data_IF_705947858137
#
_entry.id   IF_705947858137
#
_cell.length_a   1.000
_cell.length_b   1.000
_cell.length_c   1.000
_cell.angle_alpha   90.00
_cell.angle_beta   90.00
_cell.angle_gamma   90.00
#
_symmetry.space_group_name_H-M   'P 1'
#
loop_
_entity.id
_entity.type
_entity.pdbx_description
1 polymer ?
#
# COMPACT_ATOMS: atom_id res chain seq x y z
N UNK A 1 -33.58 -67.66 10.67
CA UNK A 1 -31.79 -67.77 11.22
C UNK A 1 -32.21 -67.96 12.80
N UNK A 2 -31.47 -69.09 13.10
CA UNK A 2 -31.69 -69.11 15.12
C UNK A 2 -30.92 -68.47 15.69
N UNK A 3 -32.06 -67.33 16.77
CA UNK A 3 -31.51 -66.02 17.46
C UNK A 3 -30.33 -65.98 18.12
N UNK A 4 -29.05 -66.01 17.75
CA UNK A 4 -28.00 -66.35 18.64
C UNK A 4 -27.98 -65.59 19.75
N UNK A 5 -27.72 -65.87 20.99
CA UNK A 5 -27.88 -65.43 22.42
C UNK A 5 -26.42 -63.98 22.23
N UNK A 6 -26.46 -63.07 22.85
CA UNK A 6 -25.61 -62.09 22.99
C UNK A 6 -23.91 -63.04 23.65
N UNK A 7 -24.28 -63.70 24.16
CA UNK A 7 -23.28 -64.17 24.67
C UNK A 7 -21.85 -65.04 24.21
N UNK A 8 -23.21 -66.21 22.97
CA UNK A 8 -22.71 -66.74 21.77
C UNK A 8 -22.26 -65.29 20.78
N UNK A 9 -22.82 -64.50 20.61
CA UNK A 9 -22.21 -63.39 19.83
C UNK A 9 -20.99 -62.75 19.98
N UNK A 10 -20.50 -62.65 21.26
CA UNK A 10 -19.69 -62.07 22.18
C UNK A 10 -18.78 -63.37 21.95
N UNK A 11 -18.59 -64.48 22.25
CA UNK A 11 -17.71 -65.62 22.06
C UNK A 11 -17.15 -65.48 20.99
N UNK A 12 -18.03 -65.38 19.79
CA UNK A 12 -17.48 -65.33 18.25
C UNK A 12 -16.30 -64.19 18.01
N UNK A 13 -17.63 -62.82 18.46
CA UNK A 13 -16.77 -61.95 18.31
C UNK A 13 -15.53 -61.56 18.67
N UNK A 14 -14.82 -62.53 20.24
CA UNK A 14 -13.54 -62.74 20.76
C UNK A 14 -13.08 -63.39 19.58
N UNK A 15 -13.33 -64.47 19.42
CA UNK A 15 -12.41 -65.04 18.09
C UNK A 15 -12.07 -64.09 17.19
N UNK A 16 -12.50 -63.02 17.18
CA UNK A 16 -12.63 -62.32 15.83
C UNK A 16 -13.55 -62.31 14.60
N UNK A 17 -14.62 -62.72 14.52
CA UNK A 17 -15.44 -62.98 13.81
C UNK A 17 -16.48 -61.19 13.55
N UNK A 18 -16.11 -60.47 12.50
CA UNK A 18 -16.59 -59.11 12.42
C UNK A 18 -17.88 -58.99 12.10
N UNK A 19 -18.53 -60.38 11.88
CA UNK A 19 -19.87 -60.07 11.45
C UNK A 19 -20.78 -60.68 12.80
N UNK A 20 -20.32 -61.17 13.68
CA UNK A 20 -20.42 -61.31 15.25
C UNK A 20 -20.24 -60.13 15.94
N UNK A 21 -19.55 -59.43 15.61
CA UNK A 21 -19.31 -57.48 16.38
C UNK A 21 -20.94 -56.73 15.85
N UNK A 22 -20.99 -56.57 14.52
CA UNK A 22 -22.01 -55.98 13.32
C UNK A 22 -23.31 -56.48 14.07
N UNK A 23 -23.40 -57.74 13.99
CA UNK A 23 -24.85 -58.23 14.70
C UNK A 23 -24.95 -58.10 16.13
N UNK A 24 -24.37 -58.54 16.89
CA UNK A 24 -24.19 -58.01 18.24
C UNK A 24 -24.26 -56.19 19.08
N UNK A 25 -23.86 -55.59 18.06
CA UNK A 25 -24.33 -54.10 17.96
C UNK A 25 -25.92 -54.07 17.89
N UNK A 26 -25.87 -54.23 16.48
CA UNK A 26 -27.10 -54.04 15.83
C UNK A 26 -28.64 -54.64 16.34
N UNK A 27 -28.62 -55.83 17.73
CA UNK A 27 -29.42 -56.21 18.52
C UNK A 27 -29.42 -56.07 19.80
N UNK A 28 -28.33 -54.99 20.12
CA UNK A 28 -28.23 -53.83 21.30
C UNK A 28 -28.49 -52.79 20.83
N UNK A 29 -28.91 -51.79 19.64
CA UNK A 29 -28.87 -50.54 19.36
C UNK A 29 -29.94 -50.30 20.93
N UNK A 30 -31.28 -50.61 21.08
CA UNK A 30 -32.23 -50.51 21.83
C UNK A 30 -31.47 -49.60 23.15
N UNK A 31 -30.76 -50.75 23.57
CA UNK A 31 -30.02 -50.54 25.02
C UNK A 31 -29.02 -49.55 24.97
N UNK A 32 -29.07 -48.92 23.61
CA UNK A 32 -27.51 -47.75 23.74
C UNK A 32 -28.47 -46.98 23.57
N UNK A 33 -29.31 -46.92 22.68
CA UNK A 33 -30.09 -45.86 22.55
C UNK A 33 -30.80 -45.23 23.67
N UNK A 34 -31.26 -46.13 24.41
CA UNK A 34 -32.03 -46.32 25.96
C UNK A 34 -30.79 -45.83 27.04
N UNK A 35 -29.53 -45.87 27.14
CA UNK A 35 -28.52 -45.27 27.37
C UNK A 35 -28.13 -44.05 26.97
N UNK A 36 -28.34 -43.21 26.10
CA UNK A 36 -27.96 -42.34 25.02
C UNK A 36 -29.18 -41.21 25.71
N UNK A 37 -30.34 -41.71 25.72
CA UNK A 37 -31.76 -40.63 26.02
C UNK A 37 -31.78 -40.66 27.79
N UNK A 38 -31.36 -41.85 28.75
CA UNK A 38 -30.67 -41.54 30.24
C UNK A 38 -29.86 -40.19 30.59
N UNK A 39 -28.59 -40.32 29.45
CA UNK A 39 -27.48 -39.56 29.55
C UNK A 39 -28.01 -37.81 29.59
N UNK A 40 -29.01 -37.68 28.07
CA UNK A 40 -29.45 -36.61 27.82
C UNK A 40 -30.50 -36.16 28.77
N UNK A 41 -30.78 -37.01 29.45
CA UNK A 41 -32.32 -36.94 30.53
C UNK A 41 -33.60 -35.80 30.03
N UNK A 42 -32.97 -34.77 29.33
CA UNK A 42 -34.27 -34.16 29.10
C UNK A 42 -33.88 -32.54 27.76
N UNK A 43 -34.74 -32.18 27.43
CA UNK A 43 -34.92 -31.27 26.12
C UNK A 43 -34.17 -30.25 26.52
N UNK A 44 -33.57 -29.43 27.74
CA UNK A 44 -32.59 -28.41 28.06
C UNK A 44 -31.31 -29.54 28.00
N UNK A 45 -31.01 -30.08 28.56
CA UNK A 45 -29.65 -30.77 28.44
C UNK A 45 -29.79 -31.05 26.84
N UNK A 46 -30.50 -31.97 26.34
CA UNK A 46 -30.47 -32.10 24.57
C UNK A 46 -29.73 -31.16 24.01
N UNK A 47 -30.75 -29.95 23.94
CA UNK A 47 -30.60 -28.17 23.24
C UNK A 47 -29.12 -28.21 23.71
N UNK A 48 -28.83 -28.17 25.25
CA UNK A 48 -27.03 -27.98 25.64
C UNK A 48 -26.54 -28.81 24.67
N UNK A 49 -26.61 -29.58 24.68
CA UNK A 49 -25.68 -31.18 23.72
C UNK A 49 -25.57 -30.89 22.51
N UNK A 50 -26.31 -30.43 21.46
CA UNK A 50 -26.98 -29.75 20.33
C UNK A 50 -25.79 -28.46 20.18
N UNK A 51 -26.20 -27.66 20.94
CA UNK A 51 -25.01 -26.27 20.94
C UNK A 51 -24.02 -26.51 21.15
N UNK A 52 -23.18 -27.70 21.35
CA UNK A 52 -22.06 -28.24 21.47
C UNK A 52 -21.51 -29.23 20.46
N UNK A 53 -22.39 -29.20 19.32
CA UNK A 53 -22.19 -29.91 18.24
C UNK A 53 -22.43 -31.36 18.25
N UNK A 54 -23.09 -32.15 19.50
CA UNK A 54 -23.22 -33.40 19.78
C UNK A 54 -24.58 -33.90 18.99
N UNK A 55 -25.17 -34.33 18.51
CA UNK A 55 -26.19 -34.72 18.64
C UNK A 55 -26.70 -36.42 19.02
N UNK A 56 -27.97 -36.77 19.32
CA UNK A 56 -27.92 -37.87 19.59
C UNK A 56 -27.11 -39.19 19.14
N UNK A 57 -27.29 -38.81 18.05
CA UNK A 57 -26.69 -40.03 17.08
C UNK A 57 -25.36 -40.32 17.64
N UNK A 58 -24.69 -39.60 17.58
CA UNK A 58 -23.07 -39.46 18.19
C UNK A 58 -22.75 -40.01 19.03
N UNK A 59 -23.87 -39.83 20.24
CA UNK A 59 -23.83 -40.45 21.59
C UNK A 59 -24.05 -42.00 21.34
N UNK A 60 -25.14 -42.23 20.27
CA UNK A 60 -25.13 -43.61 19.93
C UNK A 60 -23.94 -44.18 19.36
N UNK A 61 -23.64 -43.61 18.69
CA UNK A 61 -22.26 -44.41 17.88
C UNK A 61 -21.05 -44.58 18.70
N UNK A 62 -20.85 -43.40 19.92
CA UNK A 62 -20.00 -43.42 20.64
C UNK A 62 -20.20 -44.83 21.71
N UNK A 63 -21.47 -45.09 21.54
CA UNK A 63 -22.06 -45.92 22.90
C UNK A 63 -21.60 -47.51 22.32
N UNK A 64 -22.21 -47.34 20.62
CA UNK A 64 -21.37 -48.63 20.08
C UNK A 64 -19.99 -49.15 19.82
N UNK A 65 -19.35 -47.78 20.04
CA UNK A 65 -17.73 -47.69 20.06
C UNK A 65 -17.55 -48.63 21.52
N UNK A 66 -17.93 -48.26 22.38
CA UNK A 66 -17.79 -48.48 23.81
C UNK A 66 -18.47 -50.28 24.09
N UNK A 67 -19.24 -50.43 23.11
CA UNK A 67 -19.75 -51.84 23.47
C UNK A 67 -19.08 -52.68 22.61
N UNK A 68 -18.27 -52.59 21.63
CA UNK A 68 -17.18 -53.14 21.08
C UNK A 68 -16.11 -53.44 21.80
N UNK A 69 -15.68 -52.32 22.03
CA UNK A 69 -14.28 -52.17 23.47
C UNK A 69 -14.98 -52.92 24.23
N UNK A 70 -15.57 -53.37 24.33
CA UNK A 70 -15.97 -54.19 26.33
C UNK A 70 -15.86 -55.90 25.70
N UNK A 71 -16.44 -56.49 24.14
CA UNK A 71 -16.06 -58.10 23.41
C UNK A 71 -15.16 -58.26 24.09
N UNK A 72 -13.67 -56.97 23.87
CA UNK A 72 -12.26 -58.05 24.33
C UNK A 72 -11.52 -58.10 25.72
N UNK A 73 -12.76 -57.57 26.60
CA UNK A 73 -12.42 -58.02 28.27
C UNK A 73 -13.65 -58.58 28.88
N UNK A 74 -14.37 -59.23 28.05
CA UNK A 74 -15.37 -59.75 28.88
C UNK A 74 -15.21 -61.46 29.42
N UNK A 75 -15.70 -61.77 30.41
CA UNK A 75 -15.26 -62.72 31.24
C UNK A 75 -16.63 -64.02 30.91
N UNK A 76 -16.88 -64.96 29.82
CA UNK A 76 -18.14 -65.38 29.63
C UNK A 76 -18.15 -66.28 30.64
N UNK A 77 -16.88 -66.63 31.64
CA UNK A 77 -17.11 -68.27 32.18
C UNK A 77 -17.60 -67.65 33.62
N UNK A 78 -17.66 -66.19 33.58
CA UNK A 78 -18.24 -65.35 35.44
C UNK A 78 -19.63 -65.58 35.40
N UNK A 79 -20.58 -66.23 34.47
CA UNK A 79 -22.20 -66.36 34.44
C UNK A 79 -22.85 -64.88 34.63
N UNK A 80 -21.92 -63.90 34.49
CA UNK A 80 -22.85 -62.65 33.97
C UNK A 80 -23.33 -61.60 32.76
N UNK A 81 -24.45 -61.77 32.66
CA UNK A 81 -24.66 -61.62 31.50
C UNK A 81 -23.99 -60.52 30.86
N UNK A 82 -23.90 -60.34 29.81
CA UNK A 82 -22.79 -59.02 28.48
C UNK A 82 -23.05 -57.87 28.87
N UNK A 83 -24.74 -57.82 28.25
CA UNK A 83 -24.83 -56.55 28.97
C UNK A 83 -24.66 -55.67 29.87
N UNK A 84 -24.57 -56.48 30.99
CA UNK A 84 -24.86 -56.09 32.53
C UNK A 84 -22.82 -55.69 32.46
N UNK A 85 -22.13 -56.54 32.22
CA UNK A 85 -20.91 -56.22 31.81
C UNK A 85 -20.37 -54.55 31.04
N UNK A 86 -20.85 -54.75 29.69
CA UNK A 86 -20.61 -53.86 29.10
C UNK A 86 -21.51 -52.42 29.62
N UNK A 87 -22.56 -52.02 29.72
CA UNK A 87 -23.30 -51.17 30.37
C UNK A 87 -22.21 -49.80 30.93
N UNK A 88 -21.47 -50.32 31.87
CA UNK A 88 -20.64 -48.94 31.67
C UNK A 88 -19.82 -48.43 31.23
N UNK A 89 -19.11 -49.47 30.39
CA UNK A 89 -18.30 -48.79 29.16
C UNK A 89 -18.87 -48.56 27.75
N UNK A 90 -20.44 -48.99 27.98
CA UNK A 90 -20.94 -47.98 27.19
C UNK A 90 -21.59 -46.33 27.40
N UNK A 91 -21.54 -46.32 29.02
CA UNK A 91 -21.84 -45.05 29.46
C UNK A 91 -20.95 -44.38 29.53
N UNK A 92 -19.61 -44.92 29.67
CA UNK A 92 -18.09 -44.07 29.85
C UNK A 92 -17.82 -43.45 28.26
N UNK A 93 -18.24 -44.48 27.39
CA UNK A 93 -17.61 -44.07 25.80
C UNK A 93 -18.19 -42.70 26.03
N UNK A 94 -19.39 -42.60 26.00
CA UNK A 94 -20.65 -41.81 25.51
C UNK A 94 -19.92 -40.54 26.26
N UNK A 95 -19.92 -40.38 28.20
CA UNK A 95 -19.58 -39.20 28.71
C UNK A 95 -18.02 -38.90 28.10
N UNK A 96 -17.06 -39.67 27.71
CA UNK A 96 -15.98 -39.13 27.31
C UNK A 96 -15.75 -38.40 25.92
N UNK A 97 -17.21 -38.79 25.39
CA UNK A 97 -17.33 -37.80 23.63
C UNK A 97 -18.03 -36.30 24.32
N UNK A 98 -19.12 -36.57 25.27
CA UNK A 98 -19.48 -35.17 25.86
C UNK A 98 -18.42 -34.44 26.85
N UNK A 99 -17.19 -34.85 27.21
CA UNK A 99 -16.11 -34.56 27.57
C UNK A 99 -14.60 -34.00 26.82
N UNK A 100 -14.59 -34.32 25.68
CA UNK A 100 -13.79 -34.37 24.85
C UNK A 100 -14.53 -33.07 23.96
N UNK A 101 -15.45 -32.85 23.34
CA UNK A 101 -16.15 -31.51 22.79
C UNK A 101 -16.14 -30.19 24.06
N UNK A 102 -16.33 -30.99 25.19
CA UNK A 102 -16.41 -29.99 26.24
C UNK A 102 -15.16 -29.29 26.24
N UNK A 103 -14.29 -29.71 26.15
CA UNK A 103 -12.95 -29.31 26.29
C UNK A 103 -12.11 -28.55 24.95
N UNK A 104 -13.36 -28.26 23.65
CA UNK A 104 -13.18 -27.49 22.85
C UNK A 104 -13.10 -25.98 23.37
N UNK A 105 -12.07 -25.12 22.62
CA UNK A 105 -11.89 -24.24 23.21
C UNK A 105 -12.88 -22.73 23.07
N UNK A 106 -13.89 -23.11 22.48
CA UNK A 106 -15.20 -22.90 21.95
C UNK A 106 -16.34 -23.05 23.35
N UNK A 107 -15.89 -24.09 23.67
CA UNK A 107 -17.15 -24.35 24.72
C UNK A 107 -16.65 -23.36 26.15
N UNK A 108 -15.28 -23.78 26.34
CA UNK A 108 -14.54 -22.74 27.58
C UNK A 108 -15.31 -21.47 27.50
N UNK A 109 -15.05 -21.08 26.38
CA UNK A 109 -15.37 -19.78 26.41
C UNK A 109 -17.08 -18.84 26.07
N UNK A 110 -17.47 -20.32 26.13
CA UNK A 110 -19.16 -19.94 26.00
C UNK A 110 -19.87 -20.11 27.89
N UNK A 111 -19.13 -20.88 28.50
CA UNK A 111 -19.51 -21.28 29.95
C UNK A 111 -18.60 -20.08 30.75
N UNK A 112 -17.72 -19.79 30.68
CA UNK A 112 -17.59 -18.53 31.92
C UNK A 112 -18.27 -17.39 31.51
N UNK A 113 -19.12 -17.61 33.13
CA UNK A 113 -20.14 -16.60 33.79
C UNK A 113 -19.37 -15.06 33.41
N UNK A 114 -18.19 -14.72 33.52
CA UNK A 114 -17.74 -13.30 33.33
C UNK A 114 -17.72 -12.99 31.69
N UNK A 115 -18.05 -14.29 30.63
CA UNK A 115 -17.62 -14.14 28.88
C UNK A 115 -18.74 -14.29 28.74
N UNK A 116 -19.50 -13.31 28.18
CA UNK A 116 -20.74 -13.08 27.49
C UNK A 116 -20.73 -13.32 26.18
N UNK A 117 -19.78 -13.92 25.78
CA UNK A 117 -19.16 -14.03 24.07
C UNK A 117 -19.91 -15.02 23.52
N UNK A 118 -20.90 -14.41 23.02
CA UNK A 118 -21.80 -15.39 21.62
C UNK A 118 -20.60 -15.81 20.48
N UNK A 119 -20.94 -16.50 19.69
CA UNK A 119 -20.08 -17.06 18.75
C UNK A 119 -20.98 -17.12 17.48
N UNK A 120 -20.50 -16.64 16.71
CA UNK A 120 -20.79 -15.55 15.65
C UNK A 120 -20.52 -16.69 14.80
N UNK A 121 -21.30 -17.13 13.72
CA UNK A 121 -20.32 -17.90 12.25
C UNK A 121 -20.47 -16.87 11.25
N UNK A 122 -19.06 -16.56 10.78
CA UNK A 122 -18.91 -15.99 9.42
C UNK A 122 -20.01 -15.52 8.04
N UNK A 123 -20.25 -16.94 7.96
CA UNK A 123 -21.55 -16.89 7.09
C UNK A 123 -23.12 -16.23 7.41
N UNK A 124 -23.20 -16.44 8.52
CA UNK A 124 -24.17 -15.49 9.23
C UNK A 124 -24.27 -14.46 8.24
N UNK A 125 -26.06 -14.49 8.05
CA UNK A 125 -26.88 -13.16 7.55
C UNK A 125 -26.74 -12.30 8.04
N UNK A 126 -26.93 -10.73 7.72
CA UNK A 126 -26.93 -9.87 8.65
C UNK A 126 -27.94 -9.42 9.10
N UNK A 127 -28.70 -9.11 7.13
CA UNK A 127 -30.02 -8.88 6.87
C UNK A 127 -30.86 -9.97 5.67
N UNK A 128 -32.04 -9.58 5.66
CA UNK A 128 -32.99 -10.60 4.82
C UNK A 128 -32.68 -10.47 3.21
N UNK A 129 -31.46 -9.98 3.26
CA UNK A 129 -31.14 -10.01 1.17
C UNK A 129 -29.90 -10.50 0.95
N UNK A 130 -30.05 -11.33 2.21
CA UNK A 130 -29.03 -12.80 1.92
C UNK A 130 -27.68 -12.50 1.12
N UNK A 131 -27.17 -10.81 0.64
CA UNK A 131 -26.15 -10.23 0.29
C UNK A 131 -24.84 -9.85 1.37
N UNK A 132 -25.19 -9.65 2.36
CA UNK A 132 -24.69 -9.00 3.63
C UNK A 132 -24.16 -9.95 4.70
N UNK A 133 -22.95 -10.91 4.52
CA UNK A 133 -22.77 -11.98 5.70
C UNK A 133 -21.85 -10.93 7.07
N UNK A 134 -21.51 -11.88 8.14
CA UNK A 134 -20.79 -10.94 9.07
C UNK A 134 -19.11 -11.33 8.67
N UNK A 135 -18.91 -12.04 7.50
CA UNK A 135 -17.06 -11.82 6.73
C UNK A 135 -17.60 -10.31 6.33
N UNK A 136 -17.90 -9.93 5.77
CA UNK A 136 -17.89 -8.79 4.75
C UNK A 136 -18.02 -7.62 5.73
N UNK A 137 -18.38 -7.44 6.61
CA UNK A 137 -17.53 -6.20 7.77
C UNK A 137 -16.59 -6.32 8.39
N UNK A 138 -15.64 -7.32 8.38
CA UNK A 138 -14.78 -8.10 9.14
C UNK A 138 -13.35 -7.86 8.08
N UNK A 139 -12.82 -6.37 8.76
CA UNK A 139 -11.30 -6.24 8.24
C UNK A 139 -10.22 -7.24 8.31
N UNK A 140 -9.65 -7.85 6.85
CA UNK A 140 -8.29 -8.49 7.19
C UNK A 140 -7.28 -7.52 8.08
N UNK A 141 -7.27 -7.98 9.19
CA UNK A 141 -5.92 -7.23 9.78
C UNK A 141 -4.69 -7.29 9.43
N UNK A 142 -4.15 -8.17 7.90
CA UNK A 142 -3.10 -7.77 7.66
C UNK A 142 -2.49 -7.30 6.54
N UNK A 143 -3.71 -6.80 5.55
CA UNK A 143 -3.80 -6.65 4.70
C UNK A 143 -3.45 -5.02 4.35
N UNK A 144 -2.55 -4.47 3.33
CA UNK A 144 -2.38 -2.92 3.84
C UNK A 144 -3.35 -2.33 2.65
N UNK A 145 -3.81 -1.26 2.60
CA UNK A 145 -4.40 -0.55 1.96
C UNK A 145 -4.14 0.15 0.40
N UNK A 146 -4.68 -0.45 -0.07
CA UNK A 146 -4.03 0.12 -2.09
C UNK A 146 -3.51 1.06 -2.30
N UNK A 147 -3.92 2.36 -1.21
CA UNK A 147 -3.65 3.97 -0.87
C UNK A 147 -2.00 3.71 0.03
N UNK A 148 -2.16 2.78 0.95
CA UNK A 148 -1.00 2.70 2.02
C UNK A 148 0.18 1.84 0.87
N UNK A 149 0.26 1.01 -0.16
CA UNK A 149 1.05 0.32 -0.30
C UNK A 149 1.87 1.68 -1.40
N UNK A 150 0.79 2.50 -1.98
CA UNK A 150 1.34 3.23 -3.17
C UNK A 150 2.24 4.24 -2.21
N UNK A 151 1.86 5.10 -0.82
CA UNK A 151 2.62 5.44 -0.10
C UNK A 151 3.66 4.72 0.20
N UNK A 152 4.02 3.98 0.30
CA UNK A 152 5.14 3.56 0.84
C UNK A 152 6.15 3.10 -0.43
N UNK A 153 5.64 2.52 -1.87
CA UNK A 153 6.08 2.80 -2.59
C UNK A 153 6.70 4.11 -2.93
N UNK A 154 6.10 5.58 -3.22
CA UNK A 154 6.69 6.53 -3.02
C UNK A 154 7.36 7.09 -1.91
N UNK A 155 7.00 6.77 -0.71
CA UNK A 155 8.08 7.11 0.25
C UNK A 155 9.29 6.44 -0.11
N UNK A 156 9.57 5.40 -0.44
CA UNK A 156 11.07 4.60 -0.85
C UNK A 156 11.79 5.24 -1.90
N UNK A 157 10.90 5.58 -3.08
CA UNK A 157 11.68 6.46 -4.31
C UNK A 157 11.95 7.80 -3.67
N UNK A 158 11.96 8.74 -2.97
CA UNK A 158 11.58 9.88 -2.45
C UNK A 158 13.50 9.26 -1.39
N UNK A 159 13.11 8.54 -0.40
CA UNK A 159 14.46 8.24 -0.06
C UNK A 159 15.27 8.03 -0.66
N UNK A 160 15.45 7.10 -1.76
CA UNK A 160 16.60 6.86 -2.77
C UNK A 160 17.44 8.21 -3.66
N UNK A 161 16.15 8.70 -4.12
CA UNK A 161 16.41 10.38 -4.80
C UNK A 161 16.93 11.24 -3.65
N UNK A 162 16.50 11.01 -2.66
CA UNK A 162 17.48 11.95 -1.61
C UNK A 162 18.80 11.40 -0.78
N UNK A 163 19.11 9.95 -1.21
CA UNK A 163 20.37 9.32 -0.77
C UNK A 163 21.06 9.75 -2.01
N UNK A 164 20.56 9.73 -2.90
CA UNK A 164 21.62 10.23 -4.49
C UNK A 164 21.79 11.92 -4.47
N UNK A 165 21.46 12.47 -4.13
CA UNK A 165 22.02 14.04 -3.39
C UNK A 165 22.86 14.00 -2.39
N UNK A 166 22.78 12.52 -2.06
CA UNK A 166 24.05 13.18 -0.66
C UNK A 166 25.16 12.82 -1.17
N UNK A 167 26.46 13.21 -1.19
CA UNK A 167 27.86 13.03 -1.42
C UNK A 167 28.46 11.56 -1.31
N UNK A 168 28.92 11.39 -2.31
CA UNK A 168 29.25 9.68 -2.97
C UNK A 168 29.29 8.92 -1.07
N UNK A 169 30.54 9.64 -0.54
CA UNK A 169 31.11 8.76 0.53
C UNK A 169 29.86 8.24 1.68
N UNK A 170 29.11 9.91 1.84
CA UNK A 170 28.00 9.50 3.04
C UNK A 170 27.09 8.06 2.20
N UNK A 171 26.62 8.68 1.08
CA UNK A 171 25.50 7.56 0.28
C UNK A 171 26.09 6.28 0.37
N UNK A 172 27.21 5.92 -0.28
CA UNK A 172 27.80 4.64 -0.25
C UNK A 172 27.92 3.98 1.58
N UNK A 173 28.22 4.98 2.60
CA UNK A 173 28.15 4.57 3.81
C UNK A 173 26.63 4.02 4.38
N UNK A 174 25.71 4.69 3.74
CA UNK A 174 24.60 4.76 4.61
C UNK A 174 23.45 3.20 3.32
N UNK A 175 23.70 3.41 2.50
CA UNK A 175 23.41 2.21 1.51
C UNK A 175 24.22 0.75 2.15
N UNK A 176 25.37 0.70 2.89
CA UNK A 176 25.52 -0.08 3.18
C UNK A 176 25.36 -0.41 4.61
N UNK A 177 25.51 0.49 5.34
CA UNK A 177 25.23 0.89 6.60
C UNK A 177 23.45 -0.09 7.11
N UNK A 178 22.67 0.61 6.30
CA UNK A 178 21.06 0.30 6.78
C UNK A 178 20.61 -0.99 5.40
N UNK A 179 21.54 -1.57 5.14
CA UNK A 179 21.00 -2.61 3.96
C UNK A 179 20.21 -2.27 2.76
N UNK A 180 20.77 -1.00 2.07
CA UNK A 180 19.76 -0.78 0.93
C UNK A 180 20.10 -1.54 -0.14
N UNK A 181 21.59 -1.67 -0.04
CA UNK A 181 22.70 -2.14 -1.38
C UNK A 181 22.59 -4.32 -0.94
N UNK A 182 22.37 -4.41 -0.15
CA UNK A 182 22.78 -6.05 0.34
C UNK A 182 21.72 -6.77 1.33
N UNK A 183 20.75 -5.62 1.41
CA UNK A 183 18.98 -6.28 2.34
C UNK A 183 19.25 -6.27 3.73
N UNK A 184 20.42 -6.33 4.24
CA UNK A 184 20.49 -6.19 5.56
C UNK A 184 21.50 -4.95 6.41
N UNK A 185 21.48 -4.81 7.89
CA UNK A 185 21.06 -3.69 8.21
C UNK A 185 22.99 -4.12 9.18
N UNK A 186 23.92 -3.55 9.10
CA UNK A 186 25.42 -4.06 9.83
C UNK A 186 25.42 -2.77 10.76
N UNK A 187 25.99 -3.49 11.93
CA UNK A 187 26.46 -2.74 13.03
C UNK A 187 27.40 -1.64 12.84
N UNK A 188 27.16 -0.83 13.78
CA UNK A 188 28.68 0.37 13.29
C UNK A 188 29.85 -0.04 13.62
N UNK A 189 30.19 -0.69 14.63
CA UNK A 189 31.52 -2.23 14.49
C UNK A 189 32.03 -2.49 13.12
N UNK A 190 31.21 -3.61 12.39
CA UNK A 190 31.37 -3.93 11.05
C UNK A 190 31.73 -3.12 9.99
N UNK A 191 30.58 -2.13 9.94
CA UNK A 191 30.85 -0.89 9.14
C UNK A 191 32.39 -0.23 9.32
N UNK A 192 32.15 -0.05 10.22
CA UNK A 192 33.78 0.74 10.65
C UNK A 192 34.78 0.10 9.94
N UNK A 193 34.70 -1.29 10.78
CA UNK A 193 35.55 -2.21 9.82
C UNK A 193 35.82 -2.00 8.35
N UNK A 194 34.43 -2.34 7.68
CA UNK A 194 34.37 -2.86 6.25
C UNK A 194 35.24 -1.01 5.26
N UNK A 195 34.89 -0.23 6.24
CA UNK A 195 35.28 1.52 5.63
C UNK A 195 36.46 1.21 5.76
N UNK A 196 37.55 0.63 6.49
CA UNK A 196 38.82 1.13 7.45
C UNK A 196 38.78 2.54 7.96
N UNK A 197 37.55 2.62 8.82
CA UNK A 197 37.34 3.92 9.38
C UNK A 197 37.48 3.27 11.07
N UNK A 198 37.57 4.17 12.02
CA UNK A 198 37.63 4.13 13.45
C UNK A 198 36.16 4.10 13.56
N UNK A 199 35.53 3.53 14.74
CA UNK A 199 34.44 3.76 15.19
C UNK A 199 33.63 5.07 15.28
N UNK A 200 34.66 5.94 15.66
CA UNK A 200 34.53 7.45 16.02
C UNK A 200 34.23 7.94 14.37
N UNK A 201 35.35 7.63 13.78
CA UNK A 201 35.02 8.33 12.27
C UNK A 201 33.86 8.22 11.76
N UNK A 202 33.24 6.74 11.85
CA UNK A 202 32.54 5.91 11.15
C UNK A 202 31.47 6.70 12.09
N UNK A 203 30.53 7.24 12.85
CA UNK A 203 29.74 7.49 13.58
C UNK A 203 29.54 9.17 13.49
N UNK A 204 30.47 9.65 13.31
CA UNK A 204 30.76 11.14 12.70
C UNK A 204 30.34 11.10 11.26
N UNK A 205 30.89 10.36 10.27
CA UNK A 205 30.01 10.46 8.67
C UNK A 205 28.21 10.05 8.83
N UNK A 206 27.85 9.27 9.86
CA UNK A 206 26.51 9.04 10.00
C UNK A 206 25.62 9.56 10.79
N UNK A 207 26.55 10.84 11.52
CA UNK A 207 25.60 11.79 11.82
C UNK A 207 25.64 13.04 10.95
N UNK A 208 26.71 12.71 9.73
CA UNK A 208 26.69 13.42 8.75
C UNK A 208 25.71 13.03 7.84
N UNK A 209 25.69 12.09 7.39
CA UNK A 209 24.96 11.79 6.25
C UNK A 209 23.35 11.86 6.91
N UNK A 210 22.67 11.12 8.31
CA UNK A 210 21.69 11.59 8.59
C UNK A 210 21.08 13.45 9.04
N UNK A 211 21.90 13.98 8.81
CA UNK A 211 21.86 15.45 8.69
C UNK A 211 21.24 15.99 7.42
N UNK A 212 22.05 15.49 6.60
CA UNK A 212 21.65 15.66 5.33
C UNK A 212 20.79 15.53 4.45
N UNK A 213 20.17 13.90 4.95
CA UNK A 213 18.82 13.29 4.50
C UNK A 213 17.83 14.12 5.39
N UNK A 214 17.85 14.77 6.25
CA UNK A 214 16.92 15.01 7.24
C UNK A 214 16.55 16.63 6.28
N UNK A 215 17.86 17.20 5.62
CA UNK A 215 17.73 18.35 5.38
C UNK A 215 16.97 18.01 3.93
N UNK A 216 17.51 17.66 2.96
CA UNK A 216 16.50 16.90 1.86
C UNK A 216 15.15 16.30 1.84
N UNK A 217 15.04 15.75 3.12
CA UNK A 217 13.58 14.98 3.28
C UNK A 217 12.79 15.81 3.99
N UNK A 218 13.15 17.02 5.07
CA UNK A 218 12.42 17.67 5.96
C UNK A 218 12.34 19.45 5.36
N UNK A 219 13.26 19.61 4.71
CA UNK A 219 13.10 21.44 4.58
C UNK A 219 12.89 21.48 3.15
N UNK A 220 12.52 20.84 2.60
CA UNK A 220 11.87 20.92 0.77
C UNK A 220 10.62 20.47 0.58
N UNK A 221 9.81 19.50 1.58
CA UNK A 221 8.33 18.90 1.38
C UNK A 221 7.60 20.22 1.93
N UNK A 222 7.28 21.27 1.35
CA UNK A 222 6.50 21.19 -0.14
C UNK A 222 7.06 21.94 -0.86
N UNK A 223 8.05 22.44 -1.37
CA UNK A 223 8.38 23.36 -2.25
C UNK A 223 8.90 23.04 -2.97
N UNK A 224 9.96 21.79 -3.13
CA UNK A 224 10.40 21.24 -4.45
C UNK A 224 9.08 20.19 -4.74
N UNK A 225 8.80 19.81 -4.23
CA UNK A 225 7.84 18.65 -4.99
C UNK A 225 6.65 19.08 -5.76
N UNK A 226 5.91 20.39 -5.33
CA UNK A 226 5.04 21.43 -6.00
C UNK A 226 6.05 21.90 -7.09
N UNK A 227 6.92 22.54 -7.01
CA UNK A 227 7.56 23.00 -7.98
C UNK A 227 8.22 21.80 -8.96
N UNK A 228 8.25 20.66 -9.07
CA UNK A 228 8.65 19.78 -10.13
C UNK A 228 7.70 19.17 -10.70
N UNK A 229 6.64 18.91 -10.08
CA UNK A 229 5.33 18.45 -10.03
C UNK A 229 4.67 19.73 -11.30
N UNK A 230 4.75 21.09 -10.65
CA UNK A 230 4.57 22.23 -11.57
C UNK A 230 5.19 22.27 -12.78
N UNK A 231 6.58 22.35 -12.52
CA UNK A 231 7.28 21.90 -14.02
C UNK A 231 7.09 20.55 -15.19
N UNK A 232 6.81 19.48 -14.10
CA UNK A 232 6.44 18.42 -14.96
C UNK A 232 5.19 18.59 -16.17
N UNK A 233 3.92 19.29 -15.16
CA UNK A 233 3.04 20.03 -15.58
C UNK A 233 3.14 21.14 -17.09
N UNK A 234 3.71 21.65 -16.50
CA UNK A 234 3.76 22.65 -17.44
C UNK A 234 4.69 22.37 -18.75
N UNK A 235 5.85 21.71 -18.66
CA UNK A 235 6.28 20.69 -19.74
C UNK A 235 5.33 20.00 -20.79
N UNK A 236 4.36 19.34 -19.81
CA UNK A 236 3.73 18.44 -21.08
C UNK A 236 2.47 19.51 -21.54
N UNK A 237 2.42 20.29 -20.67
CA UNK A 237 1.26 21.01 -21.42
C UNK A 237 1.64 22.09 -22.76
N UNK A 238 2.48 22.38 -22.09
CA UNK A 238 3.90 23.33 -23.25
C UNK A 238 3.47 22.07 -24.64
N UNK A 239 4.36 20.98 -24.51
CA UNK A 239 3.90 19.73 -25.57
C UNK A 239 2.96 19.45 -26.29
N UNK A 240 2.04 19.45 -25.32
CA UNK A 240 0.45 19.48 -25.96
C UNK A 240 0.09 20.81 -26.33
N UNK A 241 0.30 21.94 -26.56
CA UNK A 241 0.58 23.28 -27.21
C UNK A 241 -1.02 23.83 -26.36
N UNK A 242 -1.21 23.68 -25.27
CA UNK A 242 -2.53 24.12 -24.50
C UNK A 242 -1.76 25.24 -23.43
N UNK A 243 -0.47 25.33 -23.43
CA UNK A 243 0.37 26.72 -22.13
C UNK A 243 1.82 26.90 -23.11
N UNK A 244 2.06 28.25 -23.10
CA UNK A 244 2.95 28.64 -23.45
C UNK A 244 4.09 29.00 -22.07
N UNK A 245 5.51 28.51 -22.55
CA UNK A 245 6.02 28.81 -21.36
C UNK A 245 7.38 29.54 -21.38
N UNK A 246 7.72 30.60 -21.26
CA UNK A 246 9.08 31.25 -21.39
C UNK A 246 10.23 31.05 -20.37
N UNK A 247 11.09 30.20 -20.78
CA UNK A 247 12.60 30.08 -19.42
C UNK A 247 13.64 31.72 -19.53
N UNK A 248 13.36 32.32 -18.87
CA UNK A 248 14.56 33.17 -18.58
C UNK A 248 15.62 32.40 -17.87
N UNK A 249 17.07 33.10 -18.27
CA UNK A 249 18.22 32.96 -17.34
C UNK A 249 18.78 34.66 -18.12
N UNK A 250 19.38 34.96 -16.77
CA UNK A 250 19.85 36.30 -16.34
C UNK A 250 21.57 35.77 -17.08
N UNK A 251 21.74 36.73 -18.07
CA UNK A 251 23.17 36.38 -18.80
C UNK A 251 23.80 37.61 -17.98
N UNK A 252 23.46 38.70 -17.90
CA UNK A 252 24.49 40.11 -17.32
C UNK A 252 23.68 41.11 -16.84
N UNK A 253 24.19 41.36 -15.50
CA UNK A 253 23.66 42.44 -14.96
C UNK A 253 24.74 43.77 -14.73
N UNK A 254 23.96 45.00 -14.71
CA UNK A 254 24.58 46.53 -14.57
C UNK A 254 24.26 46.62 -13.30
N UNK A 255 24.90 46.77 -12.01
CA UNK A 255 24.75 47.38 -10.62
C UNK A 255 25.37 48.96 -10.28
N UNK A 256 24.42 49.62 -9.86
CA UNK A 256 25.25 51.17 -9.33
C UNK A 256 24.63 51.10 -8.00
N UNK A 257 25.95 51.23 -6.91
CA UNK A 257 25.27 51.03 -5.39
C UNK A 257 24.84 49.31 -5.15
N UNK A 258 23.50 49.58 -4.77
CA UNK A 258 22.54 48.34 -4.25
C UNK A 258 21.73 48.32 -5.37
N UNK A 259 21.86 49.14 -6.52
CA UNK A 259 20.42 48.61 -7.36
C UNK A 259 20.96 48.32 -8.57
N UNK A 260 20.11 47.65 -9.30
CA UNK A 260 20.45 47.07 -10.70
C UNK A 260 20.02 48.04 -11.37
N UNK A 261 20.71 48.68 -12.58
CA UNK A 261 20.65 49.26 -13.94
C UNK A 261 19.96 48.80 -14.97
N UNK A 262 20.71 47.82 -15.71
CA UNK A 262 20.58 47.20 -16.65
C UNK A 262 20.75 45.66 -16.38
N UNK A 263 19.53 44.65 -17.11
CA UNK A 263 19.82 43.40 -17.41
C UNK A 263 19.55 42.82 -18.78
N UNK A 264 20.62 41.95 -18.83
CA UNK A 264 19.69 41.13 -20.02
C UNK A 264 19.82 39.51 -19.96
N UNK A 265 18.76 39.54 -20.33
CA UNK A 265 17.78 38.01 -20.41
C UNK A 265 17.78 37.25 -21.17
N UNK A 266 18.21 36.18 -21.35
CA UNK A 266 18.17 34.90 -22.75
C UNK A 266 17.07 34.85 -21.96
N UNK A 267 15.62 34.39 -23.01
CA UNK A 267 14.75 33.36 -23.05
C UNK A 267 14.14 32.32 -23.97
N UNK A 268 14.15 31.49 -23.76
CA UNK A 268 13.39 29.98 -24.45
C UNK A 268 12.13 30.12 -24.76
N UNK A 269 11.42 30.36 -25.72
CA UNK A 269 10.33 30.18 -26.28
C UNK A 269 9.56 28.64 -25.58
N UNK A 270 8.81 28.18 -25.36
CA UNK A 270 8.11 26.99 -25.25
C UNK A 270 9.01 25.27 -24.71
N UNK A 271 10.20 25.93 -23.84
CA UNK A 271 10.91 24.67 -23.37
C UNK A 271 11.73 24.13 -24.28
N UNK A 272 11.80 24.33 -25.37
CA UNK A 272 12.44 24.04 -26.86
C UNK A 272 12.73 24.53 -27.78
N UNK A 273 12.38 25.60 -27.86
CA UNK A 273 12.28 26.78 -29.35
C UNK A 273 13.66 27.41 -29.08
N UNK A 274 14.22 27.89 -30.29
CA UNK A 274 15.39 29.12 -30.36
C UNK A 274 15.70 30.30 -29.54
N UNK A 275 17.01 30.35 -29.38
CA UNK A 275 17.18 31.59 -28.00
C UNK A 275 16.72 32.56 -28.49
N UNK A 276 16.37 33.93 -27.56
CA UNK A 276 15.97 35.42 -28.15
C UNK A 276 17.06 36.03 -26.92
N UNK A 277 17.46 36.96 -26.78
CA UNK A 277 17.73 38.32 -26.25
C UNK A 277 16.81 39.65 -25.79
N UNK A 278 16.87 39.60 -24.28
CA UNK A 278 16.15 41.29 -24.49
C UNK A 278 17.20 41.75 -23.35
N UNK A 279 17.11 42.91 -23.20
CA UNK A 279 17.92 43.88 -22.33
C UNK A 279 16.76 44.94 -21.82
N UNK A 280 16.83 44.55 -20.04
CA UNK A 280 15.70 45.37 -19.48
C UNK A 280 16.42 46.35 -18.95
N UNK A 281 16.10 47.97 -19.10
CA UNK A 281 16.59 48.69 -18.18
C UNK A 281 15.87 49.46 -17.43
N UNK A 282 16.30 49.08 -16.04
CA UNK A 282 15.45 49.79 -14.69
C UNK A 282 15.77 50.86 -14.33
N UNK A 283 16.56 52.09 -15.15
CA UNK A 283 16.12 53.09 -14.93
C UNK A 283 15.37 54.51 -15.38
N UNK A 284 15.36 54.00 -16.71
CA UNK A 284 14.06 54.43 -17.49
C UNK A 284 12.72 53.84 -18.21
N UNK A 285 13.13 52.86 -17.76
CA UNK A 285 11.51 51.48 -17.74
C UNK A 285 11.52 51.05 -19.43
N UNK A 286 12.70 51.25 -20.01
CA UNK A 286 12.64 50.80 -21.59
C UNK A 286 13.68 49.64 -21.47
N UNK A 287 13.07 48.43 -22.42
CA UNK A 287 12.91 47.54 -22.72
C UNK A 287 13.06 47.25 -24.39
N UNK A 288 14.40 46.74 -24.28
CA UNK A 288 15.09 46.76 -25.51
C UNK A 288 14.77 45.36 -25.92
N UNK A 289 14.71 44.71 -27.09
CA UNK A 289 14.67 43.34 -27.52
C UNK A 289 16.01 43.21 -28.34
N UNK A 290 17.27 42.85 -28.26
CA UNK A 290 18.38 42.68 -28.62
C UNK A 290 18.39 41.47 -30.13
N UNK A 291 17.43 40.35 -29.61
CA UNK A 291 17.52 39.14 -30.70
C UNK A 291 15.82 39.04 -30.47
N UNK A 292 15.78 38.49 -31.46
CA UNK A 292 14.27 37.70 -31.60
C UNK A 292 15.04 36.10 -31.93
N UNK A 293 14.09 35.38 -31.54
CA UNK A 293 14.14 33.71 -31.45
C UNK A 293 13.73 33.15 -33.39
N UNK A 294 14.45 32.87 -34.04
CA UNK A 294 14.67 32.32 -35.54
C UNK A 294 13.17 31.99 -36.29
N UNK A 295 12.12 31.45 -34.80
CA UNK A 295 11.14 30.07 -35.60
C UNK A 295 9.86 31.12 -35.47
N UNK A 296 10.03 32.19 -35.03
CA UNK A 296 8.43 32.80 -35.43
C UNK A 296 8.91 34.64 -34.76
N UNK A 297 9.12 35.20 -35.52
CA UNK A 297 8.87 36.92 -34.83
C UNK A 297 7.68 37.76 -34.00
N UNK A 298 6.25 37.26 -34.30
CA UNK A 298 4.74 37.49 -33.85
C UNK A 298 5.36 36.65 -32.71
N UNK A 299 5.24 35.29 -32.48
CA UNK A 299 5.55 34.66 -31.31
C UNK A 299 6.31 35.68 -30.33
N UNK A 300 7.52 35.08 -30.89
CA UNK A 300 9.12 35.82 -30.16
C UNK A 300 8.74 37.44 -29.23
N UNK A 301 7.96 38.19 -30.59
CA UNK A 301 7.98 39.39 -29.88
C UNK A 301 6.39 39.67 -28.84
N UNK A 302 5.71 38.37 -28.88
CA UNK A 302 4.74 38.45 -27.58
C UNK A 302 5.37 38.03 -26.43
N UNK A 303 6.14 36.97 -26.08
CA UNK A 303 7.31 36.41 -25.26
C UNK A 303 7.97 37.19 -24.95
N UNK A 304 8.79 38.29 -25.33
CA UNK A 304 9.39 39.36 -24.94
C UNK A 304 8.63 40.23 -24.12
N UNK A 305 7.51 40.85 -24.68
CA UNK A 305 6.72 41.85 -24.06
C UNK A 305 6.21 41.44 -22.90
N UNK A 306 5.90 39.92 -22.54
CA UNK A 306 5.70 39.78 -21.60
C UNK A 306 6.78 39.79 -20.44
N UNK A 307 7.95 39.16 -21.07
CA UNK A 307 8.82 39.33 -19.91
C UNK A 307 8.89 40.82 -19.50
N UNK A 308 8.42 41.63 -20.60
CA UNK A 308 8.86 43.15 -19.54
C UNK A 308 7.81 43.65 -18.78
N UNK A 309 6.25 43.06 -18.89
CA UNK A 309 5.52 43.43 -17.77
C UNK A 309 5.96 42.62 -16.83
N UNK A 310 6.54 41.78 -17.03
CA UNK A 310 6.90 40.99 -15.48
C UNK A 310 8.25 41.55 -14.43
N UNK A 311 8.93 42.08 -15.52
CA UNK A 311 9.74 42.62 -14.94
C UNK A 311 10.01 44.38 -14.46
N UNK A 312 8.67 44.95 -15.03
CA UNK A 312 7.90 46.07 -14.41
C UNK A 312 7.66 46.24 -13.24
N UNK A 313 7.08 44.92 -12.81
CA UNK A 313 6.24 44.73 -11.42
C UNK A 313 7.21 43.93 -10.59
N UNK A 314 8.28 43.62 -10.54
CA UNK A 314 9.17 43.21 -9.87
C UNK A 314 10.48 43.69 -9.28
N UNK A 315 10.44 43.87 -7.67
CA UNK A 315 11.18 44.90 -7.04
C UNK A 315 12.73 44.38 -7.51
N UNK A 316 13.22 45.68 -7.70
CA UNK A 316 14.78 46.18 -8.49
C UNK A 316 15.71 45.32 -7.58
N UNK A 317 15.72 45.09 -6.17
CA UNK A 317 16.59 44.80 -5.12
C UNK A 317 17.49 43.03 -5.37
N UNK A 318 16.69 42.30 -5.97
CA UNK A 318 17.14 40.76 -6.20
C UNK A 318 16.45 39.91 -7.35
N UNK A 319 17.27 40.32 -8.64
CA UNK A 319 16.75 39.04 -9.33
C UNK A 319 16.97 37.99 -9.63
N UNK A 320 16.00 36.97 -9.86
CA UNK A 320 16.53 35.54 -9.95
C UNK A 320 17.61 34.92 -11.18
N UNK A 321 18.28 34.24 -10.85
CA UNK A 321 19.23 33.88 -11.57
C UNK A 321 18.82 33.08 -13.38
N UNK A 322 17.39 32.34 -12.77
CA UNK A 322 16.64 31.98 -13.39
C UNK A 322 15.17 31.52 -13.05
N UNK A 323 14.35 31.76 -13.59
CA UNK A 323 13.05 31.65 -13.58
C UNK A 323 12.24 31.72 -14.64
N UNK A 324 11.13 30.94 -14.44
CA UNK A 324 10.37 30.14 -15.80
C UNK A 324 8.64 31.22 -15.52
N UNK A 325 8.05 31.47 -16.87
CA UNK A 325 6.61 32.52 -16.56
C UNK A 325 5.76 31.61 -17.84
N UNK A 326 4.79 31.25 -17.63
CA UNK A 326 3.60 30.49 -17.91
C UNK A 326 2.37 31.64 -18.20
N UNK A 327 1.97 31.69 -19.70
CA UNK A 327 0.58 32.16 -19.83
C UNK A 327 -0.08 31.55 -20.81
N UNK A 328 -1.16 31.54 -21.00
CA UNK A 328 -2.33 31.15 -21.45
C UNK A 328 -2.41 31.70 -23.02
N UNK A 329 -2.16 31.43 -24.06
CA UNK A 329 -2.18 31.65 -25.50
C UNK A 329 -3.55 32.49 -25.75
N UNK A 330 -3.37 33.77 -26.44
CA UNK A 330 -4.75 34.73 -26.61
C UNK A 330 -5.78 34.22 -27.64
N UNK A 331 -5.59 32.69 -28.12
CA UNK A 331 -6.65 31.55 -28.83
C UNK A 331 -7.76 31.70 -27.74
N UNK A 332 -7.55 32.06 -26.70
CA UNK A 332 -8.74 31.41 -25.67
C UNK A 332 -9.72 32.91 -24.46
N UNK A 333 -8.57 34.30 -24.80
CA UNK A 333 -9.05 34.99 -23.88
C UNK A 333 -9.36 35.98 -25.07
N UNK A 334 -10.85 36.94 -24.57
CA UNK A 334 -11.12 37.90 -25.54
C UNK A 334 -10.84 39.66 -25.03
N UNK A 335 -10.96 40.40 -26.18
CA UNK A 335 -9.99 41.57 -26.59
C UNK A 335 -10.20 42.16 -25.68
N UNK A 336 -9.57 43.39 -24.87
CA UNK A 336 -9.55 44.28 -24.72
C UNK A 336 -8.33 45.46 -24.59
N UNK A 337 -8.16 46.02 -25.62
CA UNK A 337 -7.20 46.54 -25.92
C UNK A 337 -7.23 47.84 -24.80
N UNK A 338 -5.89 48.14 -24.66
CA UNK A 338 -5.15 49.87 -24.28
C UNK A 338 -3.99 50.10 -25.07
N UNK A 339 -4.08 51.05 -25.29
CA UNK A 339 -2.85 51.56 -26.56
C UNK A 339 -1.50 51.73 -25.47
N UNK A 340 -0.36 51.36 -26.29
CA UNK A 340 1.00 51.89 -25.64
C UNK A 340 1.63 51.89 -27.00
N UNK A 341 1.90 53.37 -27.05
CA UNK A 341 2.82 54.09 -28.45
C UNK A 341 4.13 53.67 -28.24
N UNK A 342 4.97 53.07 -28.90
CA UNK A 342 6.52 53.11 -29.07
C UNK A 342 6.68 53.82 -30.31
N UNK A 343 8.21 54.61 -29.75
CA UNK A 343 9.04 55.25 -31.20
C UNK A 343 9.87 54.19 -31.58
N UNK A 344 10.02 53.77 -33.15
CA UNK A 344 10.70 53.37 -33.92
C UNK A 344 12.12 53.98 -33.56
N UNK A 345 13.42 53.84 -33.13
CA UNK A 345 14.71 53.99 -33.92
C UNK A 345 14.62 53.44 -34.86
N UNK A 346 15.31 54.00 -35.93
CA UNK A 346 15.46 53.35 -37.95
C UNK A 346 16.25 52.49 -37.69
N UNK A 347 16.18 51.07 -38.05
CA UNK A 347 16.68 50.22 -38.74
C UNK A 347 16.72 50.98 -40.20
N UNK A 348 17.94 51.13 -40.50
CA UNK A 348 18.17 51.27 -42.27
C UNK A 348 18.74 49.85 -42.70
N UNK A 349 17.65 49.52 -43.08
CA UNK A 349 17.58 48.69 -44.36
C UNK A 349 18.07 49.04 -45.42
N UNK A 350 19.54 48.14 -45.01
CA UNK A 350 20.37 48.14 -46.96
C UNK A 350 19.69 46.55 -47.55
N UNK A 351 18.51 46.76 -48.00
CA UNK A 351 17.72 45.60 -48.80
C UNK A 351 18.85 45.09 -49.58
N UNK A 352 19.24 43.16 -49.17
CA UNK A 352 19.32 42.58 -50.95
C UNK A 352 18.19 42.28 -50.96
N UNK A 353 17.53 42.23 -52.35
CA UNK A 353 16.06 41.96 -52.87
C UNK A 353 16.44 40.28 -52.90
N UNK A 354 15.35 39.48 -51.83
CA UNK A 354 14.46 38.26 -53.02
C UNK A 354 14.43 37.82 -54.20
N UNK A 355 15.06 37.24 -54.79
CA UNK A 355 13.49 36.26 -55.31
C UNK A 355 14.64 34.94 -56.33
N UNK A 356 13.13 33.67 -55.67
CA UNK A 356 13.62 32.42 -56.29
C UNK A 356 13.28 32.27 -57.60
N UNK A 357 13.30 30.60 -57.27
CA UNK A 357 12.51 29.66 -58.64
C UNK A 357 12.55 30.22 -60.20
N UNK A 358 13.30 28.90 -60.76
CA UNK A 358 12.69 28.26 -61.52
C UNK A 358 13.45 27.65 -62.42
N UNK A 359 13.21 26.24 -62.33
CA UNK A 359 13.73 24.97 -63.38
C UNK A 359 13.37 25.31 -64.89
N UNK A 360 13.74 25.18 -65.93
CA UNK A 360 13.28 24.51 -67.20
C UNK A 360 14.55 25.14 -67.96
N UNK A 361 14.68 24.16 -68.98
CA UNK A 361 15.87 24.18 -69.94
C UNK A 361 17.49 23.90 -69.82
#
# INVERSE_FOLDING_TARGET
MEARTNEQLCALAQAGDEQAVSRLIEDNLRFIRQTANQIIGGPIRKRYLFSCGIETDDLIQAGSIGLWKAVSGCDLSSGTKFLTYAAPAIKRAMIDLIRQYSRDAVWQLRHDKTNAWKIIYLDEDLDDTEDDTVETLIPSPGVKLPEQIYIEQETVAELHEAMDALPNRENVYVQYRFGFAVGKDHPLTETAQYFHLTESRAKSVERSALKLLRHELFFEIPERAYARAEDKLTRVLAAAGELHAVELRLKSQKKRGKKITAAVYEYFADCDGALGELCYDFKDGTAEIMLLAEWDTIGSHQFAMRVVEHLQKAPISKLPEKFMLTFIGPEQLPVRATNCRLRTAGLNMRKQNKNGERSTL
#
